data_IF_034884099574
#
_entry.id   IF_034884099574
#
_cell.length_a   1.000
_cell.length_b   1.000
_cell.length_c   1.000
_cell.angle_alpha   90.00
_cell.angle_beta   90.00
_cell.angle_gamma   90.00
#
_symmetry.space_group_name_H-M   'P 1'
#
loop_
_entity.id
_entity.type
_entity.pdbx_description
1 polymer ?
#
# COMPACT_ATOMS: atom_id res chain seq x y z
N UNK A 1 -3.54 13.87 -38.77
CA UNK A 1 -2.13 13.54 -37.80
C UNK A 1 -1.85 11.89 -37.22
N UNK A 2 -0.78 12.09 -37.06
CA UNK A 2 -0.06 10.25 -37.27
C UNK A 2 0.19 9.97 -35.59
N UNK A 3 -0.87 8.64 -35.53
CA UNK A 3 -0.76 7.80 -34.53
C UNK A 3 0.62 7.22 -33.43
N UNK A 4 0.34 7.90 -32.48
CA UNK A 4 1.53 7.73 -31.21
C UNK A 4 1.57 6.28 -31.03
N UNK A 5 1.43 5.02 -31.18
CA UNK A 5 1.12 3.71 -31.11
C UNK A 5 2.61 3.25 -31.61
N UNK A 6 3.27 3.74 -32.86
CA UNK A 6 4.41 3.06 -33.53
C UNK A 6 5.45 3.85 -33.30
N UNK A 7 6.75 3.75 -31.80
CA UNK A 7 7.83 4.07 -31.80
C UNK A 7 8.06 2.47 -31.40
N UNK A 8 9.26 2.27 -32.53
CA UNK A 8 9.90 0.93 -32.78
C UNK A 8 10.86 0.42 -31.76
N UNK A 9 11.09 0.21 -30.78
CA UNK A 9 12.68 0.17 -29.73
C UNK A 9 12.31 -0.31 -28.23
N UNK A 10 11.08 -0.30 -28.09
CA UNK A 10 10.36 -1.30 -26.58
C UNK A 10 10.34 -2.60 -26.97
N UNK A 11 11.13 -3.40 -26.93
CA UNK A 11 10.62 -4.60 -25.89
C UNK A 11 10.16 -4.47 -24.83
N UNK A 12 9.15 -4.85 -24.57
CA UNK A 12 7.81 -4.75 -23.52
C UNK A 12 8.72 -5.72 -22.67
N UNK A 13 9.89 -5.29 -21.81
CA UNK A 13 10.72 -5.72 -20.70
C UNK A 13 10.14 -5.39 -19.56
N UNK A 14 8.63 -6.08 -18.67
CA UNK A 14 7.97 -5.84 -17.99
C UNK A 14 8.84 -5.21 -16.86
N UNK A 15 8.53 -4.59 -16.04
CA UNK A 15 9.47 -4.17 -14.66
C UNK A 15 10.00 -4.74 -14.07
N UNK A 16 9.19 -6.07 -13.47
CA UNK A 16 9.34 -7.23 -13.03
C UNK A 16 10.84 -7.69 -13.46
N UNK A 17 10.36 -8.06 -14.46
CA UNK A 17 11.97 -8.67 -15.64
C UNK A 17 13.31 -7.85 -15.02
N UNK A 18 12.88 -6.03 -15.04
CA UNK A 18 13.97 -5.88 -14.83
C UNK A 18 14.67 -5.97 -13.52
N UNK A 19 13.79 -5.83 -12.31
CA UNK A 19 13.77 -5.66 -10.75
C UNK A 19 14.84 -6.90 -10.81
N UNK A 20 14.31 -8.16 -11.81
CA UNK A 20 14.99 -9.47 -11.31
C UNK A 20 16.19 -9.76 -12.14
N UNK A 21 16.63 -9.42 -12.71
CA UNK A 21 18.29 -8.86 -13.42
C UNK A 21 19.06 -8.05 -12.72
N UNK A 22 18.58 -6.80 -12.46
CA UNK A 22 18.99 -6.09 -11.61
C UNK A 22 19.70 -7.05 -10.40
N UNK A 23 18.69 -7.33 -9.33
CA UNK A 23 19.01 -8.21 -8.12
C UNK A 23 20.17 -9.70 -8.70
N UNK A 24 19.85 -10.15 -9.66
CA UNK A 24 20.66 -11.30 -10.42
C UNK A 24 22.41 -11.01 -10.62
N UNK A 25 21.84 -9.44 -11.07
CA UNK A 25 23.38 -8.71 -11.80
C UNK A 25 24.65 -8.62 -10.09
N UNK A 26 26.22 -8.64 -10.59
CA UNK A 26 27.22 -8.27 -9.30
C UNK A 26 26.61 -7.09 -9.09
N UNK A 27 27.10 -6.96 -7.57
CA UNK A 27 27.76 -5.10 -6.96
C UNK A 27 28.54 -4.47 -7.98
N UNK A 28 28.06 -3.41 -7.50
CA UNK A 28 27.46 -2.81 -6.65
C UNK A 28 25.60 -2.83 -6.76
N UNK A 29 25.59 -2.68 -8.25
CA UNK A 29 23.84 -2.92 -9.20
C UNK A 29 22.52 -3.60 -8.37
N UNK A 30 23.14 -4.90 -7.87
CA UNK A 30 22.16 -5.75 -6.94
C UNK A 30 22.15 -4.70 -5.86
N UNK A 31 22.53 -4.23 -5.03
CA UNK A 31 22.34 -3.40 -3.72
C UNK A 31 21.84 -2.40 -4.02
N UNK A 32 21.88 -1.46 -5.54
CA UNK A 32 20.82 -0.36 -5.18
C UNK A 32 19.47 -0.51 -5.33
N UNK A 33 19.07 0.61 -4.41
CA UNK A 33 17.42 0.68 -3.82
C UNK A 33 16.94 0.71 -4.97
N UNK A 34 15.44 -0.15 -5.55
CA UNK A 34 14.20 -0.04 -6.24
C UNK A 34 13.34 0.16 -6.05
N UNK A 35 12.73 1.32 -6.28
CA UNK A 35 11.18 1.68 -6.40
C UNK A 35 10.58 1.16 -7.71
N UNK A 36 9.19 0.25 -7.07
CA UNK A 36 8.70 0.34 -8.63
C UNK A 36 7.35 1.37 -8.71
N UNK A 37 6.87 1.81 -9.95
CA UNK A 37 5.94 2.55 -9.51
C UNK A 37 4.67 2.28 -10.68
N UNK A 38 3.51 2.23 -9.86
CA UNK A 38 2.58 1.70 -10.79
C UNK A 38 1.41 2.34 -11.24
N UNK A 39 0.61 2.39 -12.21
CA UNK A 39 -0.86 2.53 -12.37
C UNK A 39 -1.93 1.62 -12.10
N UNK A 40 -1.39 0.31 -11.93
CA UNK A 40 -2.54 -0.21 -11.29
C UNK A 40 -2.46 -0.64 -9.70
N UNK A 41 -2.71 -0.31 -8.76
CA UNK A 41 -2.52 -0.30 -7.55
C UNK A 41 -3.31 -1.48 -6.77
N UNK A 42 -3.44 -2.71 -7.85
CA UNK A 42 -3.77 -3.81 -7.44
C UNK A 42 -2.91 -4.15 -5.88
N UNK A 43 -3.37 -4.88 -4.77
CA UNK A 43 -2.65 -5.72 -4.29
C UNK A 43 -1.83 -6.89 -4.35
N UNK A 44 -2.17 -7.40 -5.44
CA UNK A 44 -1.34 -8.64 -6.17
C UNK A 44 -0.23 -8.25 -6.32
N UNK A 45 -0.35 -6.66 -7.56
CA UNK A 45 0.47 -6.42 -8.39
C UNK A 45 2.04 -5.66 -7.55
N UNK A 46 1.41 -5.73 -6.31
CA UNK A 46 2.61 -5.24 -5.30
C UNK A 46 2.99 -6.33 -4.52
N UNK A 47 2.26 -7.72 -4.35
CA UNK A 47 2.72 -8.56 -3.64
C UNK A 47 3.62 -9.51 -4.57
N UNK A 48 3.36 -9.40 -6.12
CA UNK A 48 4.44 -10.00 -6.90
C UNK A 48 5.55 -9.45 -6.98
N UNK A 49 5.72 -7.91 -6.89
CA UNK A 49 6.97 -7.17 -7.16
C UNK A 49 7.60 -7.15 -5.81
N UNK A 50 7.53 -7.07 -4.48
CA UNK A 50 8.39 -7.41 -3.32
C UNK A 50 8.85 -9.12 -3.53
N UNK A 51 8.06 -9.84 -3.83
CA UNK A 51 8.53 -11.33 -4.18
C UNK A 51 9.94 -11.19 -5.47
N UNK A 52 9.74 -10.15 -6.58
CA UNK A 52 10.82 -10.18 -7.06
C UNK A 52 12.00 -9.27 -6.97
N UNK A 53 12.02 -8.87 -5.62
CA UNK A 53 12.85 -8.36 -5.04
C UNK A 53 13.17 -6.72 -4.83
N UNK A 54 11.87 -5.76 -5.51
CA UNK A 54 12.16 -4.68 -5.04
C UNK A 54 12.06 -3.89 -3.65
N UNK A 55 12.40 -2.69 -3.71
CA UNK A 55 12.31 -2.50 -2.33
C UNK A 55 11.33 -1.81 -1.49
N UNK A 56 10.59 -1.15 -2.65
CA UNK A 56 9.55 -0.40 -2.31
C UNK A 56 8.32 -0.47 -3.35
N UNK A 57 6.95 0.02 -3.02
CA UNK A 57 6.33 0.08 -4.07
C UNK A 57 4.94 1.10 -4.06
N UNK A 58 5.15 1.98 -5.04
CA UNK A 58 4.13 3.38 -4.77
C UNK A 58 3.27 3.35 -6.22
N UNK A 59 2.17 3.49 -5.60
CA UNK A 59 0.73 3.83 -6.62
C UNK A 59 0.85 5.09 -7.53
N UNK A 60 0.47 4.96 -8.60
CA UNK A 60 0.25 6.62 -9.37
C UNK A 60 -1.31 7.01 -9.58
N UNK A 61 -1.63 8.17 -9.31
CA UNK A 61 -0.44 9.06 -8.76
C UNK A 61 0.08 9.24 -7.30
N UNK A 62 0.55 9.65 -6.90
CA UNK A 62 1.27 9.62 -5.30
C UNK A 62 1.79 11.08 -5.46
N UNK A 63 1.94 11.03 -3.72
CA UNK A 63 2.55 12.44 -3.19
C UNK A 63 3.79 12.32 -3.20
N UNK A 64 4.12 13.98 -3.79
CA UNK A 64 5.68 14.08 -3.67
C UNK A 64 6.28 13.56 -2.39
N UNK A 65 5.97 14.24 -1.46
CA UNK A 65 6.28 13.68 0.06
C UNK A 65 6.39 12.27 0.62
N UNK A 66 5.72 11.80 -0.09
CA UNK A 66 5.04 10.52 0.41
C UNK A 66 6.43 9.33 -0.37
N UNK A 67 6.91 10.00 -1.85
CA UNK A 67 8.43 9.78 -2.63
C UNK A 67 9.43 9.57 -1.88
N UNK A 68 9.45 11.04 -1.42
CA UNK A 68 10.64 11.58 -0.64
C UNK A 68 11.33 10.53 0.80
N UNK A 69 9.94 10.13 1.32
CA UNK A 69 10.30 9.83 2.81
C UNK A 69 10.35 7.97 2.83
N UNK A 70 9.68 7.52 1.29
CA UNK A 70 10.67 6.08 1.00
C UNK A 70 12.00 6.05 0.50
N UNK A 71 12.91 7.25 -0.33
CA UNK A 71 13.42 7.21 -0.93
C UNK A 71 14.71 7.56 0.18
N UNK A 72 14.21 8.19 1.38
CA UNK A 72 14.97 8.77 2.31
C UNK A 72 14.76 6.96 3.14
N UNK A 73 14.28 6.23 3.59
CA UNK A 73 14.06 5.31 4.21
C UNK A 73 14.84 4.36 3.23
N UNK A 74 14.63 4.02 1.81
CA UNK A 74 15.48 2.90 0.64
C UNK A 74 16.97 3.40 1.15
N UNK A 75 17.86 4.77 1.10
CA UNK A 75 19.30 5.36 1.31
C UNK A 75 19.41 4.83 2.73
N UNK A 76 18.52 5.25 3.35
CA UNK A 76 19.02 4.45 4.81
C UNK A 76 19.46 3.11 5.11
N UNK A 77 18.48 2.27 5.13
CA UNK A 77 18.59 0.49 4.71
C UNK A 77 19.64 0.92 3.95
N UNK A 78 20.19 1.18 2.70
CA UNK A 78 21.02 0.53 1.84
C UNK A 78 22.92 0.90 2.58
N UNK A 79 22.95 2.35 3.88
CA UNK A 79 23.89 2.59 4.19
C UNK A 79 24.27 1.64 5.49
N UNK A 80 22.72 1.26 6.04
CA UNK A 80 23.01 -0.05 7.39
C UNK A 80 23.31 -1.12 6.59
N UNK A 81 23.15 -1.42 5.61
CA UNK A 81 23.40 -3.05 4.89
C UNK A 81 24.65 -3.21 4.48
N UNK A 82 25.91 -1.77 4.43
CA UNK A 82 26.99 -1.66 4.22
C UNK A 82 27.67 -1.59 5.37
N UNK A 83 27.25 -1.12 6.60
CA UNK A 83 28.05 -0.80 7.81
C UNK A 83 27.75 -2.61 8.46
N UNK A 84 26.69 -3.07 8.47
CA UNK A 84 26.71 -4.35 9.08
C UNK A 84 26.57 -5.38 8.23
N UNK A 85 27.46 -5.10 7.47
CA UNK A 85 27.81 -6.25 6.76
C UNK A 85 29.31 -7.01 7.28
N UNK A 86 30.12 -6.37 7.91
CA UNK A 86 31.01 -6.45 8.82
C UNK A 86 30.92 -7.38 9.93
N UNK A 87 29.69 -7.12 10.41
CA UNK A 87 29.32 -8.22 11.66
C UNK A 87 28.30 -9.18 11.52
N UNK A 88 27.65 -9.35 10.63
CA UNK A 88 26.61 -10.20 10.21
C UNK A 88 26.60 -11.07 9.70
N UNK A 89 27.94 -11.78 9.29
CA UNK A 89 28.47 -13.40 8.62
C UNK A 89 27.66 -14.52 8.96
N UNK A 90 27.05 -14.57 10.50
CA UNK A 90 26.11 -15.91 11.56
C UNK A 90 24.91 -15.02 11.95
N UNK A 91 24.20 -14.24 11.07
CA UNK A 91 22.59 -14.58 11.76
C UNK A 91 21.89 -15.28 11.48
N UNK A 92 21.79 -16.33 12.40
CA UNK A 92 21.38 -17.75 11.97
C UNK A 92 19.96 -17.54 11.34
N UNK A 93 19.86 -18.24 10.39
CA UNK A 93 18.23 -17.31 9.24
C UNK A 93 16.79 -18.55 9.73
N UNK A 94 17.81 -19.46 10.90
CA UNK A 94 15.88 -20.47 11.71
C UNK A 94 15.91 -19.30 12.33
N UNK A 95 16.18 -18.38 13.61
CA UNK A 95 15.77 -17.62 14.25
C UNK A 95 15.25 -16.03 13.74
N UNK A 96 15.71 -15.63 12.28
CA UNK A 96 14.98 -14.85 11.51
C UNK A 96 13.37 -15.21 10.85
N UNK A 97 13.25 -16.46 10.94
CA UNK A 97 12.21 -17.38 10.24
C UNK A 97 11.46 -17.87 11.39
N UNK A 98 11.82 -18.06 12.54
CA UNK A 98 10.73 -17.92 14.08
C UNK A 98 10.16 -17.26 14.52
N UNK A 99 10.34 -15.42 14.44
CA UNK A 99 10.31 -14.31 14.32
C UNK A 99 9.30 -13.93 13.77
N UNK A 100 9.43 -14.33 12.49
CA UNK A 100 8.52 -13.91 11.32
C UNK A 100 7.19 -14.65 11.68
N UNK A 101 7.61 -16.38 11.63
CA UNK A 101 5.75 -16.91 12.13
C UNK A 101 5.51 -16.20 13.31
N UNK A 102 5.87 -16.02 14.78
CA UNK A 102 5.33 -15.48 15.41
C UNK A 102 4.84 -14.29 15.43
N UNK A 103 5.25 -13.40 14.68
CA UNK A 103 4.45 -12.48 14.28
C UNK A 103 3.34 -12.38 13.61
N UNK A 104 3.60 -13.31 12.36
CA UNK A 104 1.96 -13.96 11.56
C UNK A 104 1.28 -14.72 12.84
N UNK A 105 1.54 -15.14 13.56
CA UNK A 105 0.57 -15.73 14.47
C UNK A 105 0.20 -14.76 15.15
N UNK A 106 0.81 -13.47 15.81
CA UNK A 106 0.33 -12.76 16.42
C UNK A 106 -0.70 -11.79 15.68
N UNK A 107 -0.34 -11.51 14.74
CA UNK A 107 -0.97 -10.52 13.88
C UNK A 107 -2.61 -11.61 12.99
N UNK A 108 -2.73 -12.90 13.09
CA UNK A 108 -3.67 -13.79 13.01
C UNK A 108 -4.59 -13.91 14.17
N UNK A 109 -3.75 -13.88 15.53
CA UNK A 109 -4.54 -14.37 16.83
C UNK A 109 -5.30 -13.19 16.86
N UNK A 110 -4.41 -11.82 16.98
CA UNK A 110 -5.34 -11.05 16.79
C UNK A 110 -6.97 -10.86 16.00
N UNK A 111 -7.06 -11.29 15.08
CA UNK A 111 -7.91 -11.43 14.33
C UNK A 111 -9.12 -12.16 14.73
N UNK A 112 -8.68 -12.91 16.07
CA UNK A 112 -9.57 -14.28 16.37
C UNK A 112 -10.32 -14.54 17.69
N UNK A 113 -9.97 -13.41 18.77
CA UNK A 113 -10.50 -12.81 20.33
C UNK A 113 -10.22 -11.66 20.33
N UNK A 114 -11.39 -10.85 20.10
CA UNK A 114 -12.53 -10.00 21.28
C UNK A 114 -13.79 -9.56 20.12
N UNK A 115 -14.88 -9.73 20.83
CA UNK A 115 -16.13 -8.74 20.13
C UNK A 115 -15.36 -7.67 20.70
N UNK A 116 -14.76 -7.03 20.11
CA UNK A 116 -15.18 -5.26 20.59
C UNK A 116 -14.39 -4.76 19.75
N UNK A 117 -15.36 -3.92 18.97
CA UNK A 117 -15.28 -3.02 17.81
C UNK A 117 -13.37 -3.39 16.93
N UNK A 118 -14.51 -3.95 15.44
CA UNK A 118 -14.51 -3.85 14.53
C UNK A 118 -14.05 -2.13 14.39
N UNK A 119 -13.49 -1.47 15.03
CA UNK A 119 -13.01 0.07 14.50
C UNK A 119 -11.82 -0.14 13.68
N UNK A 120 -11.53 -1.19 12.89
CA UNK A 120 -10.39 -1.55 12.32
C UNK A 120 -10.03 -0.12 11.32
N UNK A 121 -9.05 0.29 12.08
CA UNK A 121 -8.08 1.92 11.83
C UNK A 121 -8.68 2.13 10.38
N UNK A 122 -9.45 3.26 10.60
CA UNK A 122 -9.57 4.13 9.45
C UNK A 122 -8.72 4.89 9.36
N UNK A 123 -8.01 4.71 7.85
CA UNK A 123 -7.22 6.04 7.60
C UNK A 123 -7.83 7.53 7.97
N UNK A 124 -7.25 8.44 8.26
CA UNK A 124 -7.69 9.71 8.45
C UNK A 124 -8.76 10.26 7.22
N UNK A 125 -8.21 9.84 5.93
CA UNK A 125 -9.21 10.36 5.30
C UNK A 125 -10.70 9.41 4.71
N UNK A 126 -10.08 7.93 5.15
CA UNK A 126 -11.47 7.23 5.24
C UNK A 126 -12.65 8.31 6.22
N UNK A 127 -12.06 8.18 7.55
CA UNK A 127 -12.92 9.10 8.52
C UNK A 127 -13.02 10.20 7.98
N UNK A 128 -12.84 10.93 6.98
CA UNK A 128 -13.90 12.45 6.46
C UNK A 128 -14.63 11.80 5.81
N UNK A 129 -14.21 10.75 4.48
CA UNK A 129 -15.26 10.26 3.69
C UNK A 129 -16.52 9.76 4.26
N UNK A 130 -16.44 8.75 5.67
CA UNK A 130 -17.54 8.18 6.40
C UNK A 130 -18.48 9.62 7.01
N UNK A 131 -17.63 10.81 7.18
CA UNK A 131 -18.30 11.71 7.95
C UNK A 131 -19.42 12.65 6.69
N UNK A 132 -18.97 12.62 5.70
CA UNK A 132 -19.09 13.38 4.47
C UNK A 132 -20.18 12.40 4.16
N UNK A 133 -20.50 11.29 3.78
CA UNK A 133 -21.14 10.04 4.22
C UNK A 133 -22.30 9.98 5.10
N UNK A 134 -22.19 9.84 6.36
CA UNK A 134 -23.50 9.98 7.39
C UNK A 134 -24.02 11.80 7.07
N UNK A 135 -23.17 13.13 6.69
CA UNK A 135 -24.15 14.20 6.72
C UNK A 135 -24.87 13.89 5.22
N UNK A 136 -25.15 13.05 4.36
CA UNK A 136 -25.87 12.94 3.15
C UNK A 136 -25.10 13.48 2.17
N UNK A 137 -24.38 13.63 2.17
CA UNK A 137 -23.20 14.08 0.83
C UNK A 137 -23.06 13.74 0.00
N UNK A 138 -23.13 14.00 -1.38
CA UNK A 138 -22.90 13.29 -2.77
C UNK A 138 -21.41 13.08 -3.06
N UNK A 139 -20.93 11.76 -3.52
CA UNK A 139 -19.64 11.69 -3.79
C UNK A 139 -18.46 12.95 -4.41
N UNK A 140 -19.17 13.87 -5.39
CA UNK A 140 -18.81 14.80 -6.01
C UNK A 140 -19.06 16.07 -4.90
N UNK A 141 -19.82 16.36 -4.18
CA UNK A 141 -19.72 17.09 -2.74
C UNK A 141 -17.93 16.96 -1.90
N UNK A 142 -18.40 15.86 -1.83
CA UNK A 142 -17.12 15.27 -0.72
C UNK A 142 -15.48 15.39 -1.31
N UNK A 143 -15.21 15.08 -2.72
CA UNK A 143 -14.19 15.31 -3.55
C UNK A 143 -14.39 16.61 -3.17
N UNK A 144 -15.21 17.28 -3.92
CA UNK A 144 -14.88 19.06 -4.20
C UNK A 144 -14.36 19.47 -2.32
N UNK A 145 -14.60 19.35 -1.28
CA UNK A 145 -14.15 19.44 0.49
C UNK A 145 -13.43 18.94 0.59
N UNK A 146 -13.08 17.46 -0.18
CA UNK A 146 -11.54 17.10 0.50
C UNK A 146 -10.47 17.46 -1.08
N UNK A 147 -10.35 18.41 -1.89
CA UNK A 147 -9.71 18.45 -3.02
C UNK A 147 -9.44 17.39 -3.81
N UNK A 148 -10.14 16.23 -3.67
CA UNK A 148 -9.62 14.80 -4.43
C UNK A 148 -10.54 14.56 -5.72
N UNK A 149 -10.11 13.74 -6.74
CA UNK A 149 -11.03 13.62 -7.76
C UNK A 149 -12.07 12.52 -6.95
N UNK A 150 -13.39 12.57 -7.86
CA UNK A 150 -14.78 12.05 -7.23
C UNK A 150 -14.64 10.09 -7.38
N UNK A 151 -13.27 9.76 -8.55
CA UNK A 151 -12.94 8.66 -8.19
C UNK A 151 -12.90 8.11 -7.07
N UNK A 152 -11.62 8.88 -6.64
CA UNK A 152 -10.74 8.78 -5.25
C UNK A 152 -11.32 8.60 -4.18
N UNK A 153 -12.82 8.92 -4.04
CA UNK A 153 -14.43 9.13 -3.32
C UNK A 153 -15.11 8.02 -3.46
N UNK A 154 -15.41 7.51 -4.25
CA UNK A 154 -15.48 6.38 -4.87
C UNK A 154 -14.65 5.31 -4.04
N UNK A 155 -13.57 5.44 -4.62
CA UNK A 155 -12.89 3.73 -4.13
C UNK A 155 -12.57 4.25 -2.33
N UNK A 156 -12.76 5.47 -1.66
CA UNK A 156 -12.69 5.56 -0.58
C UNK A 156 -13.91 4.95 0.11
N UNK A 157 -15.14 4.84 -0.37
CA UNK A 157 -16.36 4.54 -0.23
C UNK A 157 -16.31 2.87 -0.50
N UNK A 158 -15.34 2.32 -1.27
CA UNK A 158 -15.74 1.04 -1.80
C UNK A 158 -14.72 -0.13 -0.58
N UNK A 159 -13.53 1.04 -0.58
CA UNK A 159 -12.59 0.59 1.00
C UNK A 159 -13.72 0.77 2.36
N UNK A 160 -14.13 1.40 2.78
CA UNK A 160 -14.66 1.56 3.91
C UNK A 160 -16.14 0.46 3.75
N UNK A 161 -16.74 0.15 2.90
CA UNK A 161 -17.75 -1.14 2.67
C UNK A 161 -17.16 -2.35 2.62
N UNK A 162 -16.16 -2.37 1.87
CA UNK A 162 -15.45 -4.14 2.38
C UNK A 162 -14.48 -4.06 4.21
N UNK A 163 -14.09 -2.97 4.38
CA UNK A 163 -13.89 -2.93 5.80
C UNK A 163 -14.88 -3.17 6.90
N UNK A 164 -15.95 -2.70 6.54
CA UNK A 164 -17.18 -2.68 7.66
C UNK A 164 -18.06 -4.12 7.62
N UNK A 165 -17.73 -4.65 6.22
CA UNK A 165 -18.07 -5.84 5.59
C UNK A 165 -19.81 -5.44 5.13
N UNK A 166 -19.98 -4.68 4.86
CA UNK A 166 -21.56 -3.90 3.96
C UNK A 166 -21.66 -3.59 3.21
N UNK A 167 -22.52 -3.72 2.30
CA UNK A 167 -22.61 -4.15 0.80
C UNK A 167 -23.46 -3.09 0.27
N UNK A 168 -24.06 -1.79 1.12
CA UNK A 168 -24.64 -0.64 0.67
C UNK A 168 -24.04 0.42 1.48
N UNK A 169 -24.48 1.55 0.73
CA UNK A 169 -24.05 2.61 1.40
C UNK A 169 -24.89 3.08 2.97
N UNK A 170 -26.16 2.77 2.79
CA UNK A 170 -27.32 2.84 4.08
C UNK A 170 -26.91 1.99 5.07
N UNK A 171 -26.13 0.27 4.52
CA UNK A 171 -25.69 -0.28 5.46
C UNK A 171 -24.18 0.19 6.36
N UNK A 172 -23.65 0.75 5.59
CA UNK A 172 -22.34 1.94 5.91
C UNK A 172 -22.68 2.85 7.00
N UNK A 173 -24.09 3.49 6.98
CA UNK A 173 -24.29 4.24 7.56
C UNK A 173 -24.92 3.88 9.15
N UNK A 174 -25.58 2.67 8.85
CA UNK A 174 -25.96 1.76 10.26
C UNK A 174 -24.93 1.22 10.75
N UNK A 175 -24.11 1.03 10.62
CA UNK A 175 -22.76 0.65 11.04
C UNK A 175 -21.86 1.75 11.38
N UNK A 176 -21.93 2.50 10.51
CA UNK A 176 -21.12 3.35 11.38
C UNK A 176 -21.58 4.40 13.33
N UNK A 177 -23.23 4.22 12.61
CA UNK A 177 -23.74 4.63 14.10
C UNK A 177 -23.65 3.52 15.28
N UNK A 178 -23.72 2.12 15.03
CA UNK A 178 -23.59 0.94 15.98
C UNK A 178 -22.61 1.14 16.65
N UNK A 179 -21.09 1.49 15.50
CA UNK A 179 -19.75 1.86 16.62
C UNK A 179 -19.48 3.02 17.15
N UNK A 180 -20.42 4.11 16.69
CA UNK A 180 -20.24 5.33 17.81
C UNK A 180 -19.50 6.23 16.79
N UNK A 181 -19.01 6.19 15.63
CA UNK A 181 -18.71 6.59 14.72
C UNK A 181 -18.57 7.54 14.34
N UNK A 182 -20.03 8.27 14.12
CA UNK A 182 -21.13 9.22 13.65
C UNK A 182 -22.09 9.76 14.55
N UNK A 183 -22.78 10.82 14.84
CA UNK A 183 -23.63 11.09 15.31
C UNK A 183 -24.52 11.97 14.39
N UNK A 184 -25.80 11.09 13.51
CA UNK A 184 -26.84 11.41 13.26
C UNK A 184 -28.05 12.28 13.78
#
# INVERSE_FOLDING_TARGET
MPDDSSVPGIVDKSGLDLVSKVRSSPPPLSRIPIIMLTARGLTQDRIEGYKSGADSYLSKPFDPEELECIVESCLERSKRDVVGGLENKGADVSALQASIDEIKDILTSSRSVTGESKVAILTPKEKLVLEGVSEGRMNKEIAADMGISVRSVERHVTNLLEKAGKGSRTELLRWAVEEGLVEI
#
